data_IF_935454865320
#
_entry.id   IF_935454865320
#
_cell.length_a   1.000
_cell.length_b   1.000
_cell.length_c   1.000
_cell.angle_alpha   90.00
_cell.angle_beta   90.00
_cell.angle_gamma   90.00
#
_symmetry.space_group_name_H-M   'P 1'
#
loop_
_entity.id
_entity.type
_entity.pdbx_description
1 polymer ?
#
# COMPACT_ATOMS: atom_id res chain seq x y z
N UNK A 1 4.94 10.41 -0.46
CA UNK A 1 5.92 9.71 0.91
C UNK A 1 7.15 10.17 0.30
N UNK A 2 7.95 9.47 1.32
CA UNK A 2 9.66 9.65 1.04
C UNK A 2 10.28 8.74 0.20
N UNK A 3 9.94 7.65 -0.09
CA UNK A 3 9.98 6.62 -1.19
C UNK A 3 9.48 6.97 -2.36
N UNK A 4 8.27 7.40 -2.68
CA UNK A 4 7.68 7.23 -4.17
C UNK A 4 8.03 7.58 -5.23
N UNK A 5 8.99 8.56 -5.20
CA UNK A 5 9.92 9.14 -6.43
C UNK A 5 10.63 7.54 -6.30
N UNK A 6 11.23 7.37 -5.70
CA UNK A 6 12.41 6.21 -5.57
C UNK A 6 11.69 5.11 -5.99
N UNK A 7 10.33 4.73 -6.00
CA UNK A 7 9.75 3.50 -6.37
C UNK A 7 9.40 3.90 -7.89
N UNK A 8 9.27 4.84 -8.20
CA UNK A 8 8.90 5.37 -9.86
C UNK A 8 9.85 4.90 -10.38
N UNK A 9 11.41 5.50 -10.18
CA UNK A 9 12.36 6.13 -10.49
C UNK A 9 12.94 4.24 -11.35
N UNK A 10 12.22 3.37 -10.04
CA UNK A 10 12.95 1.95 -10.25
C UNK A 10 11.84 1.29 -11.47
N UNK A 11 10.39 1.24 -10.75
CA UNK A 11 9.26 0.86 -11.58
C UNK A 11 9.46 0.80 -13.15
N UNK A 12 9.32 2.32 -13.41
CA UNK A 12 9.30 3.53 -14.64
C UNK A 12 10.20 3.86 -15.43
N UNK A 13 11.48 3.71 -15.03
CA UNK A 13 12.74 4.40 -15.33
C UNK A 13 13.20 3.67 -17.04
N UNK A 14 13.21 4.35 -17.85
CA UNK A 14 13.56 3.98 -19.43
C UNK A 14 14.98 4.93 -19.49
N UNK A 15 16.19 4.12 -20.49
CA UNK A 15 17.01 4.47 -21.04
C UNK A 15 16.55 5.76 -22.53
N UNK A 16 17.11 6.58 -22.26
CA UNK A 16 17.38 7.12 -23.84
C UNK A 16 18.38 7.44 -24.24
N UNK A 17 18.86 6.22 -25.15
CA UNK A 17 19.96 6.86 -26.68
C UNK A 17 19.62 8.20 -27.33
N UNK A 18 20.67 8.72 -27.82
CA UNK A 18 20.62 9.73 -28.86
C UNK A 18 21.02 9.05 -29.41
N UNK A 19 20.56 9.98 -30.97
CA UNK A 19 20.63 9.10 -31.79
C UNK A 19 22.35 9.55 -32.67
N UNK A 20 23.08 8.95 -32.73
CA UNK A 20 24.82 9.25 -33.16
C UNK A 20 25.77 7.26 -33.02
N UNK A 21 26.16 7.55 -34.44
CA UNK A 21 27.69 6.63 -34.09
C UNK A 21 27.61 5.66 -33.48
N UNK A 22 27.48 6.02 -32.31
CA UNK A 22 28.16 5.45 -30.92
C UNK A 22 26.66 4.79 -29.98
N UNK A 23 25.88 4.57 -30.72
CA UNK A 23 24.38 3.75 -30.36
C UNK A 23 24.70 2.96 -29.28
N UNK A 24 25.12 3.00 -27.85
CA UNK A 24 25.49 2.17 -26.91
C UNK A 24 24.00 1.51 -26.64
N UNK A 25 24.37 -0.33 -26.88
CA UNK A 25 23.44 -1.21 -26.50
C UNK A 25 21.98 -0.56 -26.55
N UNK A 26 20.87 -0.96 -26.77
CA UNK A 26 19.91 -0.78 -27.01
C UNK A 26 19.14 -2.02 -25.87
N UNK A 27 19.90 -2.94 -25.39
CA UNK A 27 19.70 -4.13 -24.51
C UNK A 27 19.73 -3.42 -22.54
N UNK A 28 20.15 -1.96 -22.55
CA UNK A 28 20.61 -1.50 -21.02
C UNK A 28 19.00 -0.98 -20.74
N UNK A 29 18.40 -1.08 -21.63
CA UNK A 29 16.94 -0.85 -20.98
C UNK A 29 16.53 -1.29 -19.42
N UNK A 30 15.31 -1.18 -18.62
CA UNK A 30 14.74 -1.74 -17.82
C UNK A 30 13.89 -2.88 -18.52
N UNK A 31 14.42 -3.78 -17.97
CA UNK A 31 13.48 -4.95 -18.31
C UNK A 31 12.19 -5.16 -17.44
N UNK A 32 12.02 -4.45 -16.63
CA UNK A 32 11.02 -4.74 -15.31
C UNK A 32 10.09 -3.28 -15.35
N UNK A 33 10.51 -2.43 -16.41
CA UNK A 33 9.75 -1.15 -16.62
C UNK A 33 7.98 -1.55 -16.95
N UNK A 34 6.98 -0.86 -16.35
CA UNK A 34 5.37 -1.08 -15.92
C UNK A 34 5.41 -2.23 -15.74
N UNK A 35 6.19 -3.37 -15.05
CA UNK A 35 5.80 -4.26 -14.48
C UNK A 35 5.13 -4.04 -13.21
N UNK A 36 5.13 -2.95 -12.35
CA UNK A 36 4.63 -2.92 -11.00
C UNK A 36 4.01 -1.70 -11.12
N UNK A 37 2.66 -1.93 -10.32
CA UNK A 37 2.01 -0.62 -9.70
C UNK A 37 2.35 -0.28 -8.33
N UNK A 38 2.90 1.00 -8.01
CA UNK A 38 3.49 1.70 -7.30
C UNK A 38 2.55 2.01 -6.21
N UNK A 39 2.48 1.73 -5.23
CA UNK A 39 1.44 2.30 -3.69
C UNK A 39 2.26 2.70 -2.83
N UNK A 40 1.65 4.09 -2.21
CA UNK A 40 2.49 4.86 -1.28
C UNK A 40 1.10 4.81 0.12
N UNK A 41 1.81 4.53 1.10
CA UNK A 41 1.35 5.26 2.53
C UNK A 41 1.87 5.49 3.13
N UNK A 42 1.31 6.76 4.39
CA UNK A 42 2.02 7.52 4.86
C UNK A 42 2.32 6.67 6.34
N UNK A 43 0.93 5.16 6.55
CA UNK A 43 1.26 4.73 7.40
C UNK A 43 2.38 4.09 7.79
N UNK A 44 2.99 3.49 7.05
CA UNK A 44 4.26 2.31 7.16
C UNK A 44 5.62 3.35 7.97
N UNK A 45 5.28 4.91 7.82
CA UNK A 45 6.52 5.82 8.26
C UNK A 45 6.49 6.36 9.78
N UNK A 46 4.74 6.05 10.07
CA UNK A 46 4.08 6.35 11.45
C UNK A 46 4.73 5.37 12.39
N UNK A 47 5.78 6.27 13.11
CA UNK A 47 6.11 6.11 14.56
C UNK A 47 5.39 5.77 15.69
N UNK A 48 4.40 5.75 15.48
CA UNK A 48 3.44 5.51 16.40
C UNK A 48 2.53 3.51 16.83
N UNK A 49 3.51 3.02 15.34
CA UNK A 49 3.02 1.96 14.85
C UNK A 49 4.21 0.75 15.24
N UNK A 50 4.36 -0.43 16.11
CA UNK A 50 4.81 -1.17 16.20
C UNK A 50 5.55 -2.02 14.61
N UNK A 51 6.62 -2.10 14.65
CA UNK A 51 7.31 -2.33 13.25
C UNK A 51 7.41 -1.40 12.13
N UNK A 52 6.97 0.14 12.34
CA UNK A 52 6.82 1.39 11.61
C UNK A 52 8.53 0.84 10.43
N UNK A 53 8.70 1.59 9.80
CA UNK A 53 9.87 2.16 9.22
C UNK A 53 9.91 3.07 7.83
N UNK A 54 10.70 4.41 7.71
CA UNK A 54 10.48 5.11 6.53
C UNK A 54 11.25 4.75 5.50
N UNK A 55 12.16 3.44 5.71
CA UNK A 55 12.87 3.22 4.31
C UNK A 55 12.09 1.84 3.56
N UNK A 56 11.63 0.93 4.33
CA UNK A 56 11.49 -0.32 4.07
C UNK A 56 10.26 -0.04 3.20
N UNK A 57 10.31 -0.94 2.52
CA UNK A 57 9.78 -1.16 0.75
C UNK A 57 8.98 -2.77 0.97
N UNK A 58 7.62 -2.91 -0.04
CA UNK A 58 7.25 -4.11 -0.06
C UNK A 58 6.75 -4.37 -1.03
N UNK A 59 7.44 -5.76 -1.95
CA UNK A 59 6.64 -6.20 -3.22
C UNK A 59 5.92 -7.02 -2.64
N UNK A 60 4.37 -6.82 -3.49
CA UNK A 60 3.60 -8.17 -3.33
C UNK A 60 3.00 -8.82 -4.66
N UNK A 61 2.49 -9.66 -4.51
CA UNK A 61 2.02 -10.65 -6.14
C UNK A 61 0.34 -9.99 -6.17
N UNK A 62 -0.16 -10.02 -7.51
CA UNK A 62 -1.17 -9.71 -7.62
C UNK A 62 -1.90 -10.36 -6.61
N UNK A 63 -2.98 -10.20 -5.83
CA UNK A 63 -3.54 -10.84 -4.72
C UNK A 63 -5.01 -11.87 -5.38
N UNK A 64 -5.40 -11.64 -6.72
CA UNK A 64 -5.57 -12.52 -7.53
C UNK A 64 -5.31 -13.48 -8.18
N UNK A 65 -3.68 -14.09 -7.86
CA UNK A 65 -3.30 -14.92 -8.48
C UNK A 65 -2.29 -15.50 -6.68
N UNK A 66 -2.02 -14.81 -5.71
CA UNK A 66 -1.39 -15.44 -4.73
C UNK A 66 -1.59 -14.15 -3.65
N UNK A 67 -2.72 -14.10 -2.45
CA UNK A 67 -3.14 -13.38 -1.41
C UNK A 67 -2.09 -13.13 -0.50
N UNK A 68 -1.33 -12.12 -0.60
CA UNK A 68 -0.40 -12.23 1.54
C UNK A 68 -1.13 -11.86 2.61
N UNK A 69 -2.36 -10.86 1.83
CA UNK A 69 -3.59 -10.35 2.89
C UNK A 69 -4.21 -10.30 2.60
N UNK A 70 -5.10 -11.09 3.93
CA UNK A 70 -6.66 -11.65 3.68
C UNK A 70 -7.27 -10.21 4.51
N UNK A 71 -8.17 -9.50 4.29
CA UNK A 71 -9.24 -8.96 4.60
C UNK A 71 -10.62 -9.50 4.60
N UNK A 72 -11.21 -9.94 5.88
CA UNK A 72 -12.82 -10.46 5.78
C UNK A 72 -13.78 -9.51 6.73
N UNK A 73 -14.94 -8.90 6.20
CA UNK A 73 -16.00 -8.15 6.78
C UNK A 73 -16.51 -9.52 7.31
N UNK A 74 -16.97 -8.74 8.76
CA UNK A 74 -18.20 -9.36 9.55
C UNK A 74 -19.92 -9.43 8.84
N UNK A 75 -20.04 -10.60 8.43
CA UNK A 75 -21.87 -10.60 7.87
C UNK A 75 -21.70 -9.94 6.34
N UNK A 76 -20.26 -9.60 5.82
CA UNK A 76 -20.40 -9.25 4.72
C UNK A 76 -20.83 -7.68 4.32
N UNK A 77 -20.76 -7.15 5.47
CA UNK A 77 -21.14 -5.62 5.56
C UNK A 77 -19.04 -4.95 5.66
N UNK A 78 -19.13 -4.35 4.64
CA UNK A 78 -17.85 -3.61 4.45
C UNK A 78 -17.90 -2.14 4.64
N UNK A 79 -19.30 -1.86 4.38
CA UNK A 79 -19.20 0.00 5.54
C UNK A 79 -19.59 -0.25 6.68
N UNK A 80 -19.33 0.80 7.78
CA UNK A 80 -19.48 0.84 9.09
C UNK A 80 -20.95 1.68 8.99
N UNK A 81 -21.49 1.08 10.00
CA UNK A 81 -22.71 1.60 10.70
C UNK A 81 -22.48 2.78 11.61
N UNK A 82 -23.66 3.61 11.33
CA UNK A 82 -23.38 4.67 12.33
C UNK A 82 -24.98 5.06 12.25
N UNK A 83 -24.78 5.07 13.90
CA UNK A 83 -26.11 5.31 14.95
C UNK A 83 -25.99 6.60 15.16
N UNK A 84 -27.30 7.47 15.70
CA UNK A 84 -27.37 8.33 16.46
C UNK A 84 -28.58 8.19 17.25
N UNK A 85 -28.22 8.88 18.70
CA UNK A 85 -28.81 8.95 19.85
C UNK A 85 -29.08 10.35 20.49
N UNK A 86 -30.30 10.78 21.15
CA UNK A 86 -30.66 12.14 21.78
C UNK A 86 -29.23 12.20 22.98
N UNK A 87 -28.79 13.21 23.37
CA UNK A 87 -28.15 13.28 24.07
C UNK A 87 -28.57 13.28 25.52
N UNK A 88 -27.97 13.03 26.48
CA UNK A 88 -28.91 12.46 28.31
C UNK A 88 -29.40 14.19 28.05
N UNK A 89 -30.07 14.00 29.52
CA UNK A 89 -31.18 15.53 29.22
C UNK A 89 -30.23 16.50 29.80
N UNK A 90 -28.83 16.47 30.29
CA UNK A 90 -28.81 17.47 30.75
C UNK A 90 -27.39 18.06 29.91
N UNK A 91 -27.24 17.54 28.61
CA UNK A 91 -26.40 17.88 27.80
C UNK A 91 -27.52 18.38 26.34
N UNK A 92 -27.57 19.31 26.15
CA UNK A 92 -27.83 19.75 24.89
C UNK A 92 -27.06 19.29 23.57
N UNK A 93 -28.01 18.46 22.62
CA UNK A 93 -26.82 17.52 21.08
C UNK A 93 -27.08 15.75 21.37
N UNK A 94 -26.86 15.38 19.73
CA UNK A 94 -27.30 14.35 19.47
C UNK A 94 -25.53 13.35 19.41
N UNK A 95 -25.97 12.20 20.15
CA UNK A 95 -24.67 11.51 20.05
C UNK A 95 -24.58 10.64 19.18
N UNK A 96 -23.09 10.58 18.33
CA UNK A 96 -23.03 9.69 17.52
C UNK A 96 -21.89 8.54 17.37
N UNK A 97 -22.53 7.20 17.30
CA UNK A 97 -21.68 6.39 16.98
C UNK A 97 -21.49 5.76 15.96
N UNK A 98 -20.14 5.08 15.19
CA UNK A 98 -20.01 4.35 14.52
C UNK A 98 -19.27 3.02 14.59
N UNK A 99 -19.48 2.20 14.29
CA UNK A 99 -18.52 0.60 14.11
C UNK A 99 -18.39 -0.02 13.06
N UNK A 100 -17.81 -0.77 12.97
CA UNK A 100 -17.23 -1.37 11.70
C UNK A 100 -16.23 -2.64 11.65
N UNK A 101 -16.46 -3.59 11.53
CA UNK A 101 -16.39 -5.07 12.27
C UNK A 101 -15.49 -5.92 10.73
N UNK A 102 -14.76 -6.01 10.79
CA UNK A 102 -13.67 -6.77 10.27
C UNK A 102 -12.77 -6.51 10.72
N UNK A 103 -11.80 -7.80 10.26
CA UNK A 103 -10.63 -8.85 10.38
C UNK A 103 -9.64 -8.48 9.44
N UNK A 104 -8.32 -8.95 9.66
CA UNK A 104 -7.20 -9.07 8.85
C UNK A 104 -6.50 -9.94 9.03
N UNK A 105 -5.62 -10.69 8.48
CA UNK A 105 -4.92 -11.85 8.49
C UNK A 105 -4.11 -12.12 7.74
N UNK A 106 -2.81 -12.63 7.69
CA UNK A 106 -1.41 -12.99 6.53
C UNK A 106 -2.15 -14.53 6.48
N UNK A 107 -1.81 -14.60 4.70
CA UNK A 107 -2.21 -16.06 3.85
C UNK A 107 -0.78 -16.50 3.59
N UNK A 108 -0.69 -16.38 2.17
CA UNK A 108 0.46 -16.89 1.83
C UNK A 108 1.86 -15.90 2.19
N UNK A 109 2.54 -17.03 2.62
CA UNK A 109 3.61 -15.81 3.34
C UNK A 109 4.69 -15.53 2.00
N UNK A 110 4.65 -16.76 0.69
CA UNK A 110 5.81 -16.37 -0.61
C UNK A 110 5.24 -15.42 -1.00
N UNK A 111 3.91 -14.86 -1.38
CA UNK A 111 3.37 -13.24 -2.30
C UNK A 111 4.30 -12.00 -1.96
N UNK A 112 4.62 -12.10 -0.89
CA UNK A 112 5.32 -10.71 -0.29
C UNK A 112 6.46 -10.93 -0.03
N UNK A 113 7.37 -9.77 -0.25
CA UNK A 113 8.84 -9.70 0.43
C UNK A 113 9.38 -7.97 0.57
N UNK A 114 9.95 -8.09 2.20
CA UNK A 114 10.21 -7.23 2.69
C UNK A 114 11.27 -6.47 2.00
N UNK A 115 11.96 -5.86 2.16
CA UNK A 115 13.19 -4.94 2.11
C UNK A 115 13.34 -3.88 2.91
N UNK A 116 14.79 -4.32 4.06
CA UNK A 116 14.85 -2.76 4.79
C UNK A 116 15.13 -1.91 4.65
N UNK A 117 14.94 -1.58 3.15
CA UNK A 117 15.59 -0.59 2.84
C UNK A 117 17.62 -0.20 2.95
N UNK A 118 17.30 0.52 2.46
CA UNK A 118 19.16 0.94 2.50
C UNK A 118 19.37 1.70 4.21
#
# INVERSE_FOLDING_TARGET
>A
TALHNTALRIANSSLVVGQGADAGLAGNTNVYQGRYQVVTTPYLSNASYTGFSAVAWYLLANPADMPVIETVFLNGKDTPTVESAQASFNTLGIQLRAYGDFGCALQEFRGGVRGSGA
#
